data_IF_879559683269
#
_entry.id   IF_879559683269
#
_cell.length_a   1.000
_cell.length_b   1.000
_cell.length_c   1.000
_cell.angle_alpha   90.00
_cell.angle_beta   90.00
_cell.angle_gamma   90.00
#
_symmetry.space_group_name_H-M   'P 1'
#
loop_
_entity.id
_entity.type
_entity.pdbx_description
1 polymer ?
#
# COMPACT_ATOMS: atom_id res chain seq x y z
N UNK A 1 8.34 -20.08 -9.31
CA UNK A 1 9.26 -19.66 -8.55
C UNK A 1 8.73 -19.98 -7.01
N UNK A 2 10.44 -20.12 -6.56
CA UNK A 2 10.08 -21.08 -4.93
C UNK A 2 10.68 -19.78 -4.24
N UNK A 3 9.82 -18.73 -3.88
CA UNK A 3 10.19 -17.89 -2.85
C UNK A 3 10.86 -18.29 -1.24
N UNK A 4 12.03 -18.67 -1.30
CA UNK A 4 12.38 -19.02 -0.08
C UNK A 4 12.29 -17.68 1.04
N UNK A 5 11.25 -17.39 1.71
CA UNK A 5 11.65 -16.68 2.98
C UNK A 5 11.75 -16.87 4.03
N UNK A 6 13.40 -16.74 3.94
CA UNK A 6 14.23 -17.45 5.27
C UNK A 6 14.44 -16.76 6.05
N UNK A 7 14.20 -17.72 7.42
CA UNK A 7 14.05 -16.73 8.88
C UNK A 7 15.13 -16.21 8.78
N UNK A 8 15.40 -15.12 9.55
CA UNK A 8 16.92 -14.50 10.13
C UNK A 8 16.77 -14.57 11.17
N UNK A 9 17.76 -15.24 11.87
CA UNK A 9 18.28 -14.76 13.37
C UNK A 9 18.69 -13.71 13.92
N UNK A 10 19.24 -12.89 12.87
CA UNK A 10 19.91 -11.20 13.04
C UNK A 10 18.63 -10.45 13.15
N UNK A 11 17.47 -10.50 12.94
CA UNK A 11 16.47 -9.72 13.51
C UNK A 11 16.00 -9.63 14.83
N UNK A 12 15.57 -8.26 15.41
CA UNK A 12 14.70 -8.28 16.91
C UNK A 12 13.30 -8.80 16.14
N UNK A 13 12.78 -9.08 15.21
CA UNK A 13 11.38 -9.41 14.75
C UNK A 13 11.15 -10.20 13.48
N UNK A 14 10.48 -11.43 13.63
CA UNK A 14 10.63 -12.28 13.07
C UNK A 14 10.04 -11.50 11.18
N UNK A 15 10.27 -12.39 10.41
CA UNK A 15 9.84 -11.69 8.59
C UNK A 15 8.29 -12.00 8.43
N UNK A 16 8.01 -12.79 8.99
CA UNK A 16 6.42 -13.68 9.06
C UNK A 16 5.62 -14.01 10.11
N UNK A 17 4.44 -13.34 10.63
CA UNK A 17 3.73 -13.39 11.17
C UNK A 17 2.36 -13.70 10.53
N UNK A 18 1.57 -14.35 12.23
CA UNK A 18 0.34 -15.31 12.34
C UNK A 18 -0.80 -14.53 13.14
N UNK A 19 -1.75 -13.47 12.92
CA UNK A 19 -2.59 -13.75 14.06
C UNK A 19 -2.81 -14.39 15.44
N UNK A 20 -2.33 -13.94 16.64
CA UNK A 20 -2.56 -14.70 17.61
C UNK A 20 -4.25 -14.62 17.67
N UNK A 21 -4.74 -15.92 17.23
CA UNK A 21 -6.32 -16.31 17.26
C UNK A 21 -6.67 -17.43 16.76
N UNK A 22 -7.57 -17.96 17.81
CA UNK A 22 -8.16 -19.81 17.87
C UNK A 22 -8.64 -20.01 16.01
N UNK A 23 -8.28 -19.17 15.58
CA UNK A 23 -9.23 -19.54 14.46
C UNK A 23 -8.20 -19.77 13.31
N UNK A 24 -6.60 -20.07 14.22
CA UNK A 24 -5.90 -20.69 13.67
C UNK A 24 -5.02 -22.06 13.70
N UNK A 25 -4.37 -22.97 13.48
CA UNK A 25 -4.11 -23.85 13.96
C UNK A 25 -2.75 -23.67 15.01
N UNK A 26 -2.66 -24.17 15.93
CA UNK A 26 -1.72 -24.04 16.78
C UNK A 26 -0.10 -23.95 16.08
N UNK A 27 0.04 -25.07 14.81
CA UNK A 27 0.81 -25.43 14.72
C UNK A 27 1.45 -24.48 13.20
N UNK A 28 0.54 -23.32 13.54
CA UNK A 28 1.01 -22.26 12.69
C UNK A 28 2.03 -21.18 13.39
N UNK A 29 1.34 -21.73 14.23
CA UNK A 29 2.72 -21.00 15.08
C UNK A 29 4.28 -21.35 15.31
N UNK A 30 5.13 -20.39 15.10
CA UNK A 30 6.68 -21.11 15.47
C UNK A 30 7.12 -21.46 16.34
N UNK A 31 8.44 -22.64 16.53
CA UNK A 31 8.64 -23.42 17.94
C UNK A 31 9.64 -22.55 19.23
N UNK A 32 10.21 -21.56 18.38
CA UNK A 32 11.65 -20.63 19.25
C UNK A 32 10.58 -19.70 19.50
N UNK A 33 9.78 -19.14 19.38
CA UNK A 33 8.98 -17.80 19.74
C UNK A 33 7.78 -18.00 19.86
N UNK A 34 7.13 -19.08 20.44
CA UNK A 34 5.64 -19.43 20.25
C UNK A 34 5.13 -18.82 21.30
N UNK A 35 5.12 -17.95 22.28
CA UNK A 35 4.45 -17.59 23.28
C UNK A 35 4.74 -16.02 23.22
N UNK A 36 5.81 -15.27 22.40
CA UNK A 36 6.18 -13.84 22.22
C UNK A 36 5.40 -13.84 21.38
N UNK A 37 4.63 -12.17 21.62
CA UNK A 37 3.56 -11.42 20.86
C UNK A 37 4.52 -10.35 20.25
N UNK A 38 3.92 -9.77 19.22
CA UNK A 38 4.36 -8.95 18.53
C UNK A 38 2.93 -7.51 18.46
N UNK A 39 3.15 -6.41 17.77
CA UNK A 39 2.05 -5.29 17.77
C UNK A 39 1.40 -5.33 18.82
N UNK A 40 1.77 -4.96 20.05
CA UNK A 40 0.58 -5.16 21.02
C UNK A 40 -0.44 -6.13 21.47
N UNK A 41 0.68 -7.45 20.97
CA UNK A 41 -0.17 -8.65 21.54
C UNK A 41 -1.00 -9.53 20.37
N UNK A 42 -0.88 -8.60 19.70
CA UNK A 42 -1.78 -9.31 18.60
C UNK A 42 -1.76 -10.06 17.42
N UNK A 43 -0.24 -10.21 17.21
CA UNK A 43 0.63 -11.08 16.37
C UNK A 43 1.77 -12.44 16.74
N UNK A 44 1.92 -13.31 16.20
CA UNK A 44 2.86 -14.27 16.86
C UNK A 44 3.39 -14.84 15.84
N UNK A 45 4.89 -15.32 16.20
CA UNK A 45 5.67 -15.54 15.07
C UNK A 45 5.08 -16.97 13.99
N UNK A 46 4.96 -17.09 12.95
CA UNK A 46 4.62 -17.72 11.76
C UNK A 46 5.88 -19.07 12.04
N UNK A 47 5.12 -20.41 12.04
CA UNK A 47 5.79 -21.44 11.08
C UNK A 47 6.21 -21.49 9.68
N UNK A 48 7.00 -22.35 9.29
CA UNK A 48 6.98 -22.78 8.17
C UNK A 48 5.57 -23.54 7.51
N UNK A 49 5.14 -24.54 8.44
CA UNK A 49 3.97 -24.74 7.88
C UNK A 49 3.26 -23.47 7.05
N UNK A 50 2.50 -22.71 8.61
CA UNK A 50 1.59 -21.77 7.77
C UNK A 50 2.49 -20.65 6.45
N UNK A 51 3.79 -20.43 6.92
CA UNK A 51 4.18 -19.94 5.19
C UNK A 51 3.83 -20.55 4.00
N UNK A 52 4.45 -21.95 3.97
CA UNK A 52 4.22 -22.88 3.35
C UNK A 52 2.74 -22.91 2.70
N UNK A 53 1.24 -22.60 3.68
CA UNK A 53 0.29 -23.02 3.28
C UNK A 53 -0.30 -21.62 2.59
N UNK A 54 0.12 -20.01 3.11
CA UNK A 54 0.07 -18.71 2.73
C UNK A 54 0.50 -18.88 1.44
N UNK A 55 1.77 -19.03 1.11
CA UNK A 55 2.17 -19.32 -0.21
C UNK A 55 1.95 -20.28 -1.15
N UNK A 56 0.74 -21.61 -0.97
CA UNK A 56 0.62 -22.28 -1.93
C UNK A 56 -0.68 -21.55 -2.65
N UNK A 57 -0.57 -21.07 -3.81
CA UNK A 57 -1.91 -20.48 -4.16
C UNK A 57 -3.13 -21.07 -4.41
N UNK A 58 -2.96 -22.33 -4.25
CA UNK A 58 -4.20 -23.63 -4.03
C UNK A 58 -5.09 -23.32 -3.15
N UNK A 59 -4.55 -23.00 -2.21
CA UNK A 59 -5.30 -22.71 -0.48
C UNK A 59 -5.80 -21.19 -0.39
N UNK A 60 -5.77 -20.21 -1.62
CA UNK A 60 -6.63 -19.35 -1.34
C UNK A 60 -7.31 -18.97 -2.51
N UNK A 61 -6.80 -19.34 -3.75
CA UNK A 61 -7.47 -19.26 -5.37
C UNK A 61 -8.54 -20.06 -4.84
N UNK A 62 -9.65 -19.23 -4.98
CA UNK A 62 -11.30 -19.34 -4.75
C UNK A 62 -11.84 -18.51 -4.98
N UNK A 63 -13.30 -18.56 -5.06
CA UNK A 63 -14.26 -17.40 -5.56
C UNK A 63 -14.08 -16.19 -4.52
N UNK A 64 -13.71 -16.01 -3.93
CA UNK A 64 -14.14 -14.73 -2.57
C UNK A 64 -12.33 -14.23 -2.95
N UNK A 65 -11.41 -14.79 -3.41
CA UNK A 65 -9.99 -14.33 -2.82
C UNK A 65 -9.50 -14.01 -4.77
N UNK A 66 -10.34 -14.42 -5.49
CA UNK A 66 -9.89 -14.25 -7.10
C UNK A 66 -9.16 -13.11 -7.28
N UNK A 67 -9.33 -12.33 -6.95
CA UNK A 67 -9.05 -11.05 -7.38
C UNK A 67 -7.48 -10.31 -6.87
N UNK A 68 -7.04 -11.16 -5.78
CA UNK A 68 -5.96 -11.36 -4.84
C UNK A 68 -4.52 -11.85 -6.02
N UNK A 69 -4.69 -12.06 -7.07
CA UNK A 69 -4.60 -12.93 -8.57
C UNK A 69 -3.96 -12.28 -9.17
N UNK A 70 -5.61 -10.85 -9.42
CA UNK A 70 -5.68 -9.91 -10.12
C UNK A 70 -4.16 -8.97 -10.80
N UNK A 71 -3.45 -9.10 -12.26
CA UNK A 71 -2.16 -8.11 -12.06
C UNK A 71 -2.58 -6.87 -11.88
N UNK A 72 -1.83 -5.91 -11.46
CA UNK A 72 -1.71 -5.03 -11.07
C UNK A 72 -1.31 -3.84 -11.97
N UNK A 73 -1.15 -3.96 -13.11
CA UNK A 73 -0.45 -3.57 -14.17
C UNK A 73 -1.77 -2.67 -15.22
N UNK A 74 -1.58 -1.72 -15.55
CA UNK A 74 -2.27 -0.90 -16.47
C UNK A 74 -2.71 -1.87 -17.68
N UNK A 75 -3.96 -1.48 -17.98
CA UNK A 75 -4.72 -2.47 -19.10
C UNK A 75 -5.61 -1.63 -20.14
N UNK A 76 -4.78 -0.82 -21.07
CA UNK A 76 -6.32 0.10 -21.77
C UNK A 76 -7.05 -0.67 -22.49
N UNK A 77 -8.37 0.41 -22.18
CA UNK A 77 -9.57 0.37 -22.02
C UNK A 77 -10.42 -0.29 -20.83
N UNK A 78 -9.71 -1.07 -20.19
CA UNK A 78 -9.77 -2.02 -18.92
C UNK A 78 -10.11 -1.41 -17.50
N UNK A 79 -9.50 -0.22 -17.66
CA UNK A 79 -9.60 0.74 -16.42
C UNK A 79 -10.37 1.99 -16.80
N UNK A 80 -11.38 2.29 -16.71
CA UNK A 80 -12.09 3.48 -17.18
C UNK A 80 -12.39 4.77 -16.02
N UNK A 81 -12.71 6.10 -16.42
CA UNK A 81 -13.26 6.82 -15.72
C UNK A 81 -14.05 6.82 -14.96
N UNK A 82 -15.17 6.52 -15.32
CA UNK A 82 -16.08 5.47 -14.76
C UNK A 82 -16.14 4.99 -13.43
N UNK A 83 -15.20 3.70 -13.58
CA UNK A 83 -14.86 2.86 -12.88
C UNK A 83 -14.03 3.72 -11.76
N UNK A 84 -12.91 4.55 -11.99
CA UNK A 84 -12.38 5.24 -11.12
C UNK A 84 -13.28 5.85 -10.47
N UNK A 85 -14.36 6.71 -11.03
CA UNK A 85 -15.59 7.47 -10.17
C UNK A 85 -16.31 6.63 -9.05
N UNK A 86 -16.35 5.72 -9.54
CA UNK A 86 -17.48 5.03 -8.84
C UNK A 86 -16.39 4.93 -7.11
N UNK A 87 -14.99 4.32 -7.21
CA UNK A 87 -13.91 4.21 -6.30
C UNK A 87 -14.13 5.60 -5.77
N UNK A 88 -13.76 6.34 -6.33
CA UNK A 88 -13.28 7.52 -5.37
C UNK A 88 -15.10 8.45 -5.30
N UNK A 89 -15.90 8.22 -5.65
CA UNK A 89 -16.81 8.96 -4.80
C UNK A 89 -17.47 9.16 -3.52
N UNK A 90 -17.62 10.07 -2.94
CA UNK A 90 -17.43 10.29 -1.51
C UNK A 90 -16.26 10.49 -0.82
N UNK A 91 -15.36 10.32 -1.37
CA UNK A 91 -13.62 10.33 -0.92
C UNK A 91 -13.13 12.05 -1.37
N UNK A 92 -11.73 12.01 -0.58
CA UNK A 92 -10.81 13.37 -1.29
C UNK A 92 -10.31 13.05 -2.46
N UNK A 93 -10.74 12.14 -3.07
CA UNK A 93 -10.39 12.12 -4.68
C UNK A 93 -11.25 11.98 -5.49
N UNK A 94 -12.62 12.45 -5.31
CA UNK A 94 -13.83 12.81 -5.96
C UNK A 94 -13.28 14.18 -6.62
N UNK A 95 -13.87 13.53 -7.85
CA UNK A 95 -13.94 14.52 -9.19
C UNK A 95 -12.76 14.42 -10.87
N UNK A 96 -13.41 15.22 -11.10
CA UNK A 96 -13.06 14.39 -13.07
C UNK A 96 -11.33 14.87 -13.08
N UNK A 97 -10.92 15.87 -12.40
CA UNK A 97 -9.43 16.00 -12.33
C UNK A 97 -8.67 15.29 -11.87
N UNK A 98 -9.40 14.94 -11.11
CA UNK A 98 -8.38 13.83 -10.30
C UNK A 98 -8.81 12.29 -10.87
N UNK A 99 -9.49 12.04 -11.47
CA UNK A 99 -9.86 10.71 -11.90
C UNK A 99 -8.85 10.30 -13.36
N UNK A 100 -8.85 11.71 -14.24
CA UNK A 100 -7.79 11.85 -15.38
C UNK A 100 -6.76 12.00 -14.70
N UNK A 101 -5.99 12.60 -13.60
CA UNK A 101 -4.69 12.17 -12.80
C UNK A 101 -4.54 10.87 -12.54
N UNK A 102 -5.25 10.09 -11.78
CA UNK A 102 -5.37 8.49 -11.58
C UNK A 102 -5.53 7.49 -12.77
N UNK A 103 -5.82 7.98 -13.50
CA UNK A 103 -5.67 7.40 -15.30
C UNK A 103 -4.49 7.34 -15.87
N UNK A 104 -4.23 8.59 -15.91
CA UNK A 104 -2.68 9.29 -16.45
C UNK A 104 -1.52 8.46 -15.94
N UNK A 105 -1.56 8.75 -14.18
CA UNK A 105 -0.60 8.22 -13.19
C UNK A 105 -0.28 6.35 -13.28
N UNK A 106 -1.72 5.88 -13.88
CA UNK A 106 -1.46 4.57 -14.05
C UNK A 106 -0.69 4.24 -15.63
N UNK A 107 -1.37 4.75 -16.83
CA UNK A 107 -0.63 4.85 -17.83
C UNK A 107 1.08 4.82 -18.03
N UNK A 108 0.98 5.93 -17.10
CA UNK A 108 3.09 6.30 -17.35
C UNK A 108 3.47 5.43 -16.13
N UNK A 109 3.22 4.90 -15.29
CA UNK A 109 3.97 3.95 -14.43
C UNK A 109 3.59 2.72 -14.57
N UNK A 110 2.79 2.00 -15.89
CA UNK A 110 2.05 1.12 -15.73
C UNK A 110 1.16 0.20 -14.35
N UNK A 111 1.01 0.95 -13.79
CA UNK A 111 0.44 0.51 -12.62
C UNK A 111 -1.29 0.51 -12.81
N UNK A 112 -1.85 -0.31 -12.40
CA UNK A 112 -3.92 -0.22 -12.17
C UNK A 112 -4.03 0.76 -11.36
N UNK A 113 -4.84 1.92 -12.24
CA UNK A 113 -5.14 3.10 -11.94
C UNK A 113 -6.49 2.71 -10.63
N UNK A 114 -6.92 1.48 -10.61
CA UNK A 114 -8.19 1.25 -9.57
C UNK A 114 -7.37 1.07 -8.36
N UNK A 115 -6.19 -0.02 -8.60
CA UNK A 115 -4.95 -0.21 -7.47
C UNK A 115 -4.70 1.42 -6.38
N UNK A 116 -4.17 2.33 -7.57
CA UNK A 116 -3.85 3.24 -7.13
C UNK A 116 -4.31 4.36 -6.21
N UNK A 117 -6.23 4.34 -7.13
CA UNK A 117 -7.35 4.98 -5.89
C UNK A 117 -7.57 4.33 -4.61
N UNK A 118 -7.96 2.80 -4.49
CA UNK A 118 -8.28 2.05 -3.61
C UNK A 118 -6.96 2.37 -2.24
N UNK A 119 -6.12 2.52 -2.83
CA UNK A 119 -4.62 2.24 -2.03
C UNK A 119 -4.08 3.89 -1.44
N UNK A 120 -4.75 4.98 -2.09
CA UNK A 120 -5.10 6.01 -1.87
C UNK A 120 -5.73 6.42 -0.65
N UNK A 121 -6.98 5.75 -1.40
CA UNK A 121 -8.39 6.15 0.31
C UNK A 121 -7.47 4.88 1.36
N UNK A 122 -7.00 3.53 1.04
CA UNK A 122 -6.46 2.72 2.41
C UNK A 122 -5.64 3.75 3.32
N UNK A 123 -4.75 4.41 2.92
CA UNK A 123 -3.98 5.16 3.16
C UNK A 123 -4.22 6.38 4.18
N UNK A 124 -5.24 6.79 3.41
CA UNK A 124 -5.78 8.38 3.49
C UNK A 124 -7.33 8.56 4.44
N UNK A 125 -7.61 7.45 4.57
CA UNK A 125 -9.00 7.34 4.80
C UNK A 125 -9.90 8.02 3.98
N UNK A 126 -11.25 7.90 3.94
CA UNK A 126 -12.02 8.51 2.97
C UNK A 126 -12.28 10.01 3.03
N UNK A 127 -11.78 10.95 3.84
CA UNK A 127 -11.51 12.10 4.15
C UNK A 127 -10.64 12.90 3.77
N UNK A 128 -9.47 11.89 3.73
CA UNK A 128 -8.01 12.40 3.75
C UNK A 128 -7.39 13.12 4.81
N UNK A 129 -6.48 13.26 4.61
CA UNK A 129 -5.27 13.81 5.53
C UNK A 129 -5.28 15.47 5.50
N UNK A 130 -3.98 15.68 6.75
CA UNK A 130 -3.41 16.85 6.52
C UNK A 130 -2.43 17.03 4.88
N UNK A 131 -2.11 15.81 5.00
CA UNK A 131 -1.17 16.06 3.37
C UNK A 131 -2.23 15.35 1.90
N UNK A 132 -2.83 14.91 2.08
CA UNK A 132 -3.90 14.68 0.88
C UNK A 132 -4.89 15.73 0.32
N UNK A 133 -5.20 16.51 1.55
CA UNK A 133 -5.93 17.81 1.55
C UNK A 133 -4.71 19.42 1.47
N UNK A 134 -3.47 19.11 1.24
CA UNK A 134 -2.65 20.41 1.55
C UNK A 134 -2.43 21.06 2.35
N UNK A 135 -1.44 20.82 2.60
CA UNK A 135 -0.41 21.69 3.89
C UNK A 135 0.09 22.47 3.54
N UNK A 136 0.48 23.67 4.03
CA UNK A 136 1.24 25.11 4.04
C UNK A 136 2.42 24.64 4.51
N UNK A 137 3.40 25.07 3.55
CA UNK A 137 5.02 24.74 3.75
C UNK A 137 5.45 25.47 2.34
N UNK A 138 6.58 26.54 3.20
CA UNK A 138 7.02 28.09 2.67
C UNK A 138 6.68 29.03 1.68
N UNK A 139 5.40 29.00 2.02
CA UNK A 139 4.38 30.17 1.54
C UNK A 139 3.63 29.60 -0.31
N UNK A 140 3.75 27.53 -0.36
CA UNK A 140 3.23 26.90 -0.81
C UNK A 140 2.17 25.91 -0.38
N UNK A 141 0.90 25.39 -1.24
CA UNK A 141 0.63 24.49 -0.60
C UNK A 141 0.90 23.56 -1.35
N UNK A 142 1.33 21.87 -0.35
CA UNK A 142 1.68 21.36 -1.26
C UNK A 142 0.47 19.93 -0.86
N UNK A 143 1.30 18.74 -1.31
CA UNK A 143 -0.12 17.61 -1.58
C UNK A 143 1.40 16.48 -1.51
N UNK A 144 0.57 15.19 -0.74
CA UNK A 144 1.42 14.24 -0.16
C UNK A 144 0.85 12.97 -0.35
N UNK A 145 0.34 12.71 -0.59
CA UNK A 145 -0.73 11.73 -0.39
C UNK A 145 -0.49 10.15 -0.33
N UNK A 146 0.56 10.00 -0.89
CA UNK A 146 1.27 8.42 -0.67
C UNK A 146 1.80 8.40 0.67
N UNK A 147 2.25 9.00 1.59
CA UNK A 147 2.93 9.58 2.59
C UNK A 147 4.71 9.43 2.33
N UNK A 148 5.10 9.78 1.36
CA UNK A 148 6.41 9.60 1.08
C UNK A 148 7.41 10.50 1.74
N UNK A 149 8.76 10.22 2.73
CA UNK A 149 9.18 10.74 3.78
C UNK A 149 8.75 10.92 4.77
N UNK A 150 7.34 10.57 4.99
CA UNK A 150 6.59 10.62 6.48
C UNK A 150 7.47 10.15 7.14
N UNK A 151 8.54 10.32 7.52
CA UNK A 151 9.19 9.99 8.89
C UNK A 151 9.76 11.13 10.02
N UNK A 152 9.93 10.11 10.99
CA UNK A 152 10.10 11.50 12.02
C UNK A 152 9.79 11.36 13.35
N UNK A 153 9.76 11.38 14.68
CA UNK A 153 9.88 10.68 16.11
C UNK A 153 8.24 11.77 16.31
N UNK A 154 8.01 12.78 16.18
CA UNK A 154 6.48 13.02 16.27
C UNK A 154 5.98 13.37 14.91
N UNK A 155 4.51 13.22 14.85
CA UNK A 155 3.27 14.02 14.68
C UNK A 155 4.00 15.09 13.27
N UNK A 156 4.37 16.31 14.35
CA UNK A 156 4.97 17.20 13.48
C UNK A 156 6.18 17.41 12.10
N UNK A 157 7.07 16.57 12.66
CA UNK A 157 8.32 16.54 12.14
C UNK A 157 7.93 15.61 11.14
N UNK A 158 6.88 14.19 11.25
CA UNK A 158 6.66 13.65 10.00
C UNK A 158 6.00 14.44 9.31
N UNK A 159 4.92 15.17 9.43
CA UNK A 159 4.19 16.04 8.23
C UNK A 159 4.84 17.68 7.80
N UNK A 160 5.99 17.76 8.45
CA UNK A 160 7.10 18.47 7.47
C UNK A 160 7.96 17.83 6.32
N UNK A 161 8.63 16.80 7.31
CA UNK A 161 9.71 16.10 5.97
C UNK A 161 9.01 15.81 5.07
N UNK A 162 7.69 15.14 5.03
CA UNK A 162 6.88 14.79 3.95
C UNK A 162 6.24 15.64 3.13
N UNK A 163 5.96 17.04 3.42
CA UNK A 163 5.60 18.25 3.10
C UNK A 163 6.85 19.35 2.41
N UNK A 164 7.77 18.89 3.16
CA UNK A 164 9.29 19.29 2.51
C UNK A 164 9.86 18.82 1.21
N UNK A 165 9.48 17.23 1.29
CA UNK A 165 9.42 16.61 0.04
C UNK A 165 8.57 16.89 -1.06
N UNK A 166 7.55 16.90 -0.87
CA UNK A 166 6.82 17.72 -1.69
C UNK A 166 6.68 18.75 -2.43
N UNK A 167 7.26 19.75 -1.86
CA UNK A 167 7.42 21.05 -2.14
C UNK A 167 8.71 21.09 -3.02
N UNK A 168 9.90 20.02 -2.85
CA UNK A 168 10.79 20.19 -3.65
C UNK A 168 10.62 19.34 -4.94
N UNK A 169 9.71 18.39 -4.96
CA UNK A 169 8.95 17.68 -5.76
C UNK A 169 7.89 18.55 -7.02
N UNK A 170 7.87 19.98 -6.52
CA UNK A 170 6.59 21.16 -6.72
C UNK A 170 5.54 20.15 -7.18
N UNK A 171 5.16 19.22 -5.75
CA UNK A 171 3.67 18.73 -6.04
C UNK A 171 2.80 19.96 -5.29
N UNK A 172 2.83 20.84 -6.02
CA UNK A 172 1.53 22.07 -5.35
C UNK A 172 0.15 22.08 -5.56
N UNK A 173 -0.17 20.67 -6.75
CA UNK A 173 -1.81 20.41 -6.24
C UNK A 173 -1.64 18.75 -5.96
N UNK A 174 -2.87 18.20 -5.73
CA UNK A 174 -3.67 16.80 -5.32
C UNK A 174 -2.54 15.89 -6.82
N UNK A 175 -3.04 16.62 -8.25
CA UNK A 175 -3.18 16.05 -9.70
C UNK A 175 -1.35 15.42 -9.49
N UNK A 176 -0.92 16.48 -9.29
CA UNK A 176 0.94 16.31 -9.41
C UNK A 176 1.57 15.00 -8.29
N UNK A 177 0.89 15.45 -7.41
CA UNK A 177 1.12 14.79 -6.19
C UNK A 177 0.69 12.95 -6.45
N UNK A 178 0.03 13.00 -7.39
CA UNK A 178 -0.70 11.76 -7.71
C UNK A 178 0.80 10.76 -8.70
N UNK A 179 0.40 11.73 -10.13
CA UNK A 179 1.42 11.67 -11.09
C UNK A 179 2.83 11.24 -10.66
N UNK A 180 3.38 11.84 -9.71
CA UNK A 180 4.46 11.86 -9.47
C UNK A 180 5.06 11.07 -8.18
N UNK A 181 3.77 10.83 -7.80
CA UNK A 181 4.60 9.68 -6.32
C UNK A 181 3.60 8.50 -6.68
N UNK A 182 3.44 7.64 -7.87
CA UNK A 182 3.25 6.80 -8.26
C UNK A 182 4.05 5.66 -8.65
N UNK A 183 4.91 6.67 -9.12
CA UNK A 183 6.70 6.02 -9.33
C UNK A 183 7.65 5.32 -8.49
N UNK A 184 6.45 5.47 -6.83
CA UNK A 184 7.65 5.01 -5.78
C UNK A 184 6.06 3.67 -5.10
N UNK A 185 5.25 3.34 -6.11
CA UNK A 185 4.66 2.47 -5.85
C UNK A 185 5.12 1.31 -6.64
N UNK A 186 5.67 1.72 -8.43
CA UNK A 186 5.89 1.00 -9.15
C UNK A 186 7.26 0.30 -8.80
N UNK A 187 8.46 1.03 -8.49
CA UNK A 187 9.69 0.80 -7.99
C UNK A 187 9.83 -0.01 -6.60
N UNK A 188 8.57 0.21 -5.68
CA UNK A 188 8.90 -0.15 -4.52
C UNK A 188 8.48 -1.87 -4.89
N UNK A 189 7.27 -2.64 -5.68
CA UNK A 189 6.50 -3.17 -5.62
C UNK A 189 6.26 -3.88 -6.62
N UNK A 190 5.94 -3.11 -7.78
CA UNK A 190 5.73 -3.61 -9.09
C UNK A 190 7.12 -3.98 -10.06
N UNK A 191 7.98 -3.32 -10.36
CA UNK A 191 9.19 -3.24 -10.54
C UNK A 191 10.22 -4.76 -9.70
N UNK A 192 9.61 -4.76 -8.66
CA UNK A 192 10.52 -6.09 -7.97
C UNK A 192 9.68 -7.32 -8.18
N UNK A 193 8.61 -7.65 -8.89
CA UNK A 193 7.76 -8.67 -9.30
C UNK A 193 6.71 -9.26 -7.89
N UNK A 194 6.21 -7.70 -7.32
CA UNK A 194 4.92 -8.09 -6.46
C UNK A 194 3.96 -6.90 -6.89
N UNK A 195 3.60 -7.91 -8.36
CA UNK A 195 2.14 -7.09 -9.27
C UNK A 195 1.31 -7.92 -9.21
N UNK A 196 0.93 -8.47 -7.94
CA UNK A 196 -0.73 -8.40 -7.83
C UNK A 196 -0.74 -8.86 -6.32
N UNK A 197 -1.98 -8.73 -5.67
CA UNK A 197 -1.79 -8.48 -4.25
C UNK A 197 -1.21 -9.77 -3.35
N UNK A 198 -1.61 -11.11 -4.19
CA UNK A 198 -1.03 -12.33 -3.35
C UNK A 198 0.32 -12.32 -3.40
#
# INVERSE_FOLDING_TARGET
VIENEGYSDSRTYPLNLVPDSSLYPEDWKCEIDRDKTYDNGTWLCASDKAIRCQMDPRNILNEDNIFQFKELSYVENAQTIEGINEITENTFLEGENISNALIQAGKNANVDPYFIASRLIQEQGRDGTTLSRGYEYNGMTVYNPFNIRAVGNSSEEIIENAAKYAYEQGWDTLEKAIIGGVDFVKEGYINVGQNTLY
#
